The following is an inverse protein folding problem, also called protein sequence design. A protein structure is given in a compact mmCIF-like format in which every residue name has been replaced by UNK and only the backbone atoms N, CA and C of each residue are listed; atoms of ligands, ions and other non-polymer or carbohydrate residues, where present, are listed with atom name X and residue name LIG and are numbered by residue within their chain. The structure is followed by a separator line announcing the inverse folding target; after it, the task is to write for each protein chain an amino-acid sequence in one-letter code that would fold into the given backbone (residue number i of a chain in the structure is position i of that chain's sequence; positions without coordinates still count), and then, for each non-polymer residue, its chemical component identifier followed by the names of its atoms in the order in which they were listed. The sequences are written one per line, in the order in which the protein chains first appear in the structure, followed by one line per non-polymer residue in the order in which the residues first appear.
data_IF_508431798322
#
_entry.id   IF_508431798322
#
_cell.length_a   1.000
_cell.length_b   1.000
_cell.length_c   1.000
_cell.angle_alpha   90.00
_cell.angle_beta   90.00
_cell.angle_gamma   90.00
#
_symmetry.space_group_name_H-M   'P 1'
#
loop_
_entity.id
_entity.type
_entity.pdbx_description
1 polymer ?
#
# COMPACT_ATOMS: atom_id res chain seq x y z
N UNK A 1 -28.73 -2.16 9.17
CA UNK A 1 -28.76 -3.54 9.36
C UNK A 1 -28.61 -4.80 7.58
N UNK A 2 -26.98 -4.24 7.35
CA UNK A 2 -27.18 -5.04 5.41
C UNK A 2 -27.23 -6.40 6.00
N UNK A 3 -27.79 -7.46 4.98
CA UNK A 3 -27.82 -8.83 4.90
C UNK A 3 -26.91 -9.58 5.28
N UNK A 4 -26.48 -9.80 6.22
CA UNK A 4 -25.22 -10.72 7.10
C UNK A 4 -26.01 -12.14 6.35
N UNK A 5 -25.56 -12.38 5.57
CA UNK A 5 -25.63 -14.38 5.78
C UNK A 5 -24.71 -14.30 6.81
N UNK A 6 -25.42 -15.75 7.81
CA UNK A 6 -24.40 -15.83 8.90
C UNK A 6 -23.64 -16.52 8.51
N UNK A 7 -22.48 -15.77 9.61
CA UNK A 7 -20.95 -16.09 9.18
C UNK A 7 -20.50 -17.50 8.81
N UNK A 8 -21.43 -17.92 9.68
CA UNK A 8 -21.01 -20.00 9.85
C UNK A 8 -21.33 -20.71 8.88
N UNK A 9 -22.51 -20.45 7.92
CA UNK A 9 -22.81 -20.84 6.76
C UNK A 9 -22.10 -21.00 5.77
N UNK A 10 -21.28 -19.67 5.43
CA UNK A 10 -20.11 -19.16 4.17
C UNK A 10 -19.07 -19.78 4.59
N UNK A 11 -18.84 -19.94 5.98
CA UNK A 11 -17.16 -20.29 6.19
C UNK A 11 -17.41 -22.20 5.86
N UNK A 12 -18.52 -22.47 6.39
CA UNK A 12 -18.92 -24.04 6.38
C UNK A 12 -18.83 -24.26 4.61
N UNK A 13 -19.30 -23.54 3.60
CA UNK A 13 -19.23 -23.87 2.19
C UNK A 13 -18.29 -23.66 1.89
N UNK A 14 -17.56 -22.59 2.00
CA UNK A 14 -16.00 -22.86 1.72
C UNK A 14 -14.89 -23.50 1.85
N UNK A 15 -15.10 -24.18 3.48
CA UNK A 15 -13.65 -25.26 3.67
C UNK A 15 -14.93 -26.75 3.30
N UNK A 16 -16.10 -26.44 2.98
CA UNK A 16 -16.81 -27.75 2.05
C UNK A 16 -16.18 -28.01 0.53
N UNK A 17 -15.94 -26.89 -0.23
CA UNK A 17 -16.06 -26.66 -1.75
C UNK A 17 -14.66 -26.62 -2.11
N UNK A 18 -13.50 -26.18 -1.19
CA UNK A 18 -12.28 -25.82 -1.15
C UNK A 18 -11.35 -27.54 -0.71
N UNK A 19 -10.02 -27.36 -1.34
CA UNK A 19 -9.54 -28.88 -1.14
C UNK A 19 -8.32 -27.86 0.22
N UNK A 20 -8.10 -26.72 -0.26
CA UNK A 20 -7.30 -25.91 0.80
C UNK A 20 -7.85 -24.17 1.29
N UNK A 21 -7.52 -23.99 2.25
CA UNK A 21 -7.94 -22.75 3.04
C UNK A 21 -6.62 -21.95 3.20
N UNK A 22 -6.64 -21.26 2.69
CA UNK A 22 -5.77 -19.85 3.06
C UNK A 22 -6.73 -18.86 4.36
N UNK A 23 -5.98 -19.24 5.44
CA UNK A 23 -6.35 -17.97 6.18
C UNK A 23 -5.41 -16.92 6.20
N UNK A 24 -6.13 -15.38 5.69
CA UNK A 24 -5.14 -14.69 5.62
C UNK A 24 -4.86 -13.76 7.03
N UNK A 25 -3.94 -13.36 7.35
CA UNK A 25 -3.89 -12.50 8.74
C UNK A 25 -2.33 -11.41 8.43
N UNK A 26 -2.91 -10.35 9.13
CA UNK A 26 -2.03 -9.28 9.04
C UNK A 26 -0.78 -9.51 9.48
N UNK A 27 0.40 -9.52 8.92
CA UNK A 27 1.55 -9.45 9.61
C UNK A 27 2.04 -8.66 11.11
N UNK A 28 1.55 -7.67 10.85
CA UNK A 28 1.88 -6.41 12.41
C UNK A 28 1.19 -6.84 13.44
N UNK A 29 -0.16 -7.55 13.70
CA UNK A 29 -0.69 -8.16 14.17
C UNK A 29 -2.06 -9.20 14.14
N UNK A 30 -1.12 -10.76 13.92
CA UNK A 30 -1.50 -11.97 13.35
C UNK A 30 -2.58 -12.31 14.05
N UNK A 31 -2.55 -12.39 15.88
CA UNK A 31 -3.57 -12.55 16.90
C UNK A 31 -4.74 -12.11 16.52
N UNK A 32 -4.96 -11.03 16.75
CA UNK A 32 -6.19 -9.85 16.31
C UNK A 32 -6.78 -10.39 15.12
N UNK A 33 -6.06 -10.60 14.24
CA UNK A 33 -6.58 -10.82 12.35
C UNK A 33 -6.84 -12.31 12.85
N UNK A 34 -6.59 -12.96 13.45
CA UNK A 34 -7.05 -15.00 13.03
C UNK A 34 -8.22 -14.69 13.70
N UNK A 35 -9.05 -16.06 13.20
CA UNK A 35 -9.75 -16.50 13.50
C UNK A 35 -10.32 -18.34 14.14
N UNK A 36 -10.23 -18.23 15.09
CA UNK A 36 -9.62 -19.68 15.91
C UNK A 36 -10.64 -20.65 15.47
N UNK A 37 -11.62 -20.21 15.29
CA UNK A 37 -13.18 -21.25 15.07
C UNK A 37 -13.03 -22.08 13.64
N UNK A 38 -12.58 -20.91 12.76
CA UNK A 38 -12.40 -21.29 11.47
C UNK A 38 -10.87 -22.56 11.39
N UNK A 39 -10.07 -22.08 12.09
CA UNK A 39 -9.15 -23.02 11.91
C UNK A 39 -8.88 -24.10 12.77
N UNK A 40 -10.17 -24.60 14.07
CA UNK A 40 -10.33 -25.25 14.20
C UNK A 40 -11.24 -26.56 13.74
N UNK A 41 -12.55 -25.27 13.05
CA UNK A 41 -13.62 -26.51 11.43
C UNK A 41 -12.57 -26.81 10.69
N UNK A 42 -11.64 -25.99 10.28
CA UNK A 42 -10.53 -26.68 9.02
C UNK A 42 -9.76 -27.82 9.04
N UNK A 43 -9.44 -28.02 10.25
CA UNK A 43 -8.70 -28.43 10.58
C UNK A 43 -9.82 -30.03 11.27
N UNK A 44 -10.71 -29.61 11.73
CA UNK A 44 -11.92 -30.82 12.30
C UNK A 44 -12.23 -32.08 10.70
N UNK A 45 -12.21 -30.60 9.55
CA UNK A 45 -12.74 -31.20 8.22
C UNK A 45 -12.00 -31.97 7.17
N UNK A 46 -10.53 -32.12 8.06
CA UNK A 46 -9.36 -32.63 7.52
C UNK A 46 -9.27 -31.61 6.14
N UNK A 47 -9.30 -30.66 6.02
CA UNK A 47 -9.15 -29.31 5.12
C UNK A 47 -7.16 -29.21 5.13
N UNK A 48 -6.51 -29.35 4.10
CA UNK A 48 -5.12 -28.18 4.46
C UNK A 48 -5.27 -26.69 5.05
N UNK A 49 -4.94 -26.49 5.66
CA UNK A 49 -4.50 -24.95 6.10
C UNK A 49 -3.61 -24.40 6.01
N UNK A 50 -3.29 -23.09 5.02
CA UNK A 50 -2.37 -22.79 4.56
C UNK A 50 -2.43 -21.48 5.50
N UNK A 51 -1.23 -20.71 6.74
CA UNK A 51 -1.47 -19.35 6.95
C UNK A 51 -0.44 -18.69 6.00
N UNK A 52 -1.56 -17.71 5.82
CA UNK A 52 -0.51 -16.54 5.19
C UNK A 52 -0.63 -14.98 5.41
N UNK A 53 0.32 -15.43 6.25
CA UNK A 53 1.23 -13.47 6.57
C UNK A 53 1.33 -12.50 5.99
N UNK A 54 0.35 -12.15 5.78
CA UNK A 54 -0.11 -10.68 4.40
C UNK A 54 0.45 -9.54 5.36
N UNK A 55 1.25 -8.67 3.72
CA UNK A 55 1.52 -7.04 4.71
C UNK A 55 3.04 -7.86 4.97
N UNK A 56 3.50 -9.03 5.12
CA UNK A 56 5.07 -9.12 5.79
C UNK A 56 6.04 -8.03 5.50
N UNK A 57 6.38 -7.08 4.78
CA UNK A 57 7.10 -5.94 4.23
C UNK A 57 6.73 -5.17 5.38
N UNK A 58 6.12 -5.09 6.61
CA UNK A 58 5.52 -3.93 7.45
C UNK A 58 6.27 -4.37 8.29
N UNK A 59 6.61 -5.73 8.66
CA UNK A 59 7.24 -6.55 9.91
C UNK A 59 8.70 -7.12 9.77
N UNK A 60 9.60 -6.77 10.75
CA UNK A 60 11.53 -6.79 10.93
C UNK A 60 10.90 -8.46 10.21
N UNK A 61 11.60 -9.16 9.81
CA UNK A 61 11.87 -10.68 9.69
C UNK A 61 11.95 -12.01 10.93
N UNK A 62 12.59 -11.08 11.59
CA UNK A 62 13.01 -11.84 12.94
C UNK A 62 11.66 -12.11 13.45
N UNK A 63 10.28 -10.85 13.78
CA UNK A 63 9.40 -11.04 14.49
C UNK A 63 8.11 -12.03 13.47
N UNK A 64 8.43 -12.05 12.28
CA UNK A 64 7.39 -12.99 11.05
C UNK A 64 8.13 -14.70 11.76
N UNK A 65 9.08 -14.96 11.73
CA UNK A 65 9.59 -15.97 11.62
C UNK A 65 9.17 -16.81 13.45
N UNK A 66 9.18 -16.13 14.73
CA UNK A 66 8.58 -15.63 16.04
C UNK A 66 6.70 -16.05 15.62
N UNK A 67 6.06 -15.69 15.00
CA UNK A 67 4.71 -15.67 14.52
C UNK A 67 4.77 -17.10 13.55
N UNK A 68 5.42 -17.16 12.87
CA UNK A 68 5.58 -18.40 12.15
C UNK A 68 6.05 -19.41 13.20
N UNK A 69 6.65 -19.81 14.43
CA UNK A 69 7.00 -20.76 15.35
C UNK A 69 5.99 -20.77 15.99
N UNK A 70 4.92 -19.72 16.35
CA UNK A 70 3.56 -19.72 17.23
C UNK A 70 2.63 -20.57 16.45
N UNK A 71 2.49 -20.37 15.12
CA UNK A 71 1.24 -20.84 14.49
C UNK A 71 1.77 -22.38 14.07
N UNK A 72 3.07 -22.69 13.98
CA UNK A 72 3.43 -24.09 14.02
C UNK A 72 3.06 -24.57 15.57
N UNK A 73 3.77 -24.28 16.16
CA UNK A 73 3.29 -25.30 17.67
C UNK A 73 1.98 -24.83 17.84
N UNK A 74 1.17 -24.65 17.77
CA UNK A 74 -0.69 -24.34 17.86
C UNK A 74 -1.10 -25.04 16.80
N UNK A 75 -0.43 -25.69 15.74
CA UNK A 75 -0.90 -25.85 14.49
C UNK A 75 0.08 -26.73 13.28
N UNK A 76 0.66 -27.70 13.90
CA UNK A 76 2.07 -28.16 13.37
C UNK A 76 1.67 -28.81 12.10
N UNK A 77 0.37 -29.13 11.67
CA UNK A 77 0.36 -30.02 9.94
C UNK A 77 -0.08 -28.46 9.21
N UNK A 78 0.31 -27.04 9.53
CA UNK A 78 -0.29 -26.46 8.70
C UNK A 78 0.79 -26.07 8.18
N UNK A 79 0.76 -25.09 7.26
CA UNK A 79 1.64 -24.43 6.52
C UNK A 79 2.07 -22.87 6.51
N UNK A 80 3.30 -22.17 6.94
CA UNK A 80 2.65 -20.37 7.02
C UNK A 80 3.37 -20.13 5.92
N UNK A 81 2.87 -19.14 5.24
CA UNK A 81 3.48 -18.00 4.15
C UNK A 81 3.89 -16.89 4.45
N UNK A 82 5.12 -16.39 4.62
CA UNK A 82 4.82 -14.23 4.53
C UNK A 82 4.50 -13.99 3.24
N UNK A 83 3.92 -13.02 2.82
CA UNK A 83 3.09 -12.59 2.02
C UNK A 83 3.39 -11.48 1.96
N UNK A 84 3.87 -10.40 0.83
CA UNK A 84 3.80 -8.97 0.59
C UNK A 84 2.93 -8.77 -0.83
N UNK A 85 1.67 -8.66 -0.84
CA UNK A 85 0.48 -8.58 -1.85
C UNK A 85 1.22 -7.44 -2.43
N UNK A 86 1.10 -6.35 -1.84
CA UNK A 86 1.25 -5.01 -2.45
C UNK A 86 3.17 -5.10 -3.17
N UNK A 87 3.91 -5.53 -2.53
CA UNK A 87 5.13 -5.69 -3.44
C UNK A 87 5.45 -6.90 -3.84
N UNK A 88 4.50 -7.73 -4.00
CA UNK A 88 4.13 -9.17 -4.66
C UNK A 88 5.65 -9.70 -4.78
N UNK A 89 5.62 -10.21 -3.49
CA UNK A 89 6.89 -10.96 -2.42
C UNK A 89 5.83 -11.87 -2.17
N UNK A 90 6.99 -13.31 -1.91
CA UNK A 90 6.29 -14.45 -1.68
C UNK A 90 5.12 -15.15 -1.87
N UNK A 91 4.40 -14.76 -3.53
CA UNK A 91 3.20 -15.45 -3.69
C UNK A 91 3.94 -16.36 -5.05
N UNK A 92 4.96 -16.30 -4.94
CA UNK A 92 5.60 -17.63 -5.84
C UNK A 92 5.65 -18.96 -4.47
N UNK A 93 6.14 -18.89 -3.16
CA UNK A 93 6.71 -19.98 -2.35
C UNK A 93 4.77 -19.96 -1.85
N UNK A 94 3.68 -18.94 -2.23
CA UNK A 94 2.57 -19.52 -1.38
C UNK A 94 1.63 -20.63 -2.89
N UNK A 95 2.29 -20.28 -3.95
CA UNK A 95 1.61 -20.85 -5.26
C UNK A 95 2.64 -22.14 -5.60
N UNK A 96 3.61 -22.43 -5.09
CA UNK A 96 4.13 -23.70 -4.93
C UNK A 96 3.96 -24.88 -3.67
N UNK A 97 3.72 -24.11 -2.46
CA UNK A 97 2.93 -24.97 -1.35
C UNK A 97 1.87 -25.28 -2.04
N UNK A 98 0.93 -24.38 -2.05
CA UNK A 98 -0.43 -24.77 -2.81
C UNK A 98 -0.76 -25.90 -4.14
N UNK A 99 1.03 -25.96 -4.95
CA UNK A 99 0.83 -26.92 -6.06
C UNK A 99 1.55 -28.70 -5.24
N UNK A 100 2.26 -28.33 -4.39
CA UNK A 100 2.82 -29.23 -4.00
C UNK A 100 1.91 -30.26 -2.84
N UNK A 101 0.94 -29.45 -2.41
CA UNK A 101 -0.35 -30.40 -1.66
C UNK A 101 -1.25 -30.99 -2.73
N UNK A 102 -1.78 -30.14 -3.93
CA UNK A 102 -2.43 -30.66 -4.55
C UNK A 102 -1.94 -32.06 -5.46
N UNK A 103 -0.95 -32.19 -5.58
CA UNK A 103 0.42 -33.01 -6.31
C UNK A 103 0.34 -34.78 -5.06
N UNK A 104 0.92 -34.10 -4.19
CA UNK A 104 1.29 -35.07 -3.40
C UNK A 104 0.07 -35.76 -2.77
N UNK A 105 -1.87 -35.15 -2.74
CA UNK A 105 -2.66 -35.84 -2.85
C UNK A 105 -3.30 -36.38 -3.96
N UNK A 106 -2.56 -36.23 -5.27
CA UNK A 106 -3.36 -36.80 -6.52
C UNK A 106 -4.57 -35.82 -6.81
N UNK A 107 -4.89 -34.43 -5.99
CA UNK A 107 -5.67 -33.76 -6.95
C UNK A 107 -5.35 -33.33 -7.87
N UNK A 108 -6.64 -33.59 -8.91
CA UNK A 108 -5.92 -32.82 -9.95
C UNK A 108 -6.54 -31.29 -11.04
N UNK A 109 -7.47 -31.36 -10.23
CA UNK A 109 -8.65 -29.83 -10.25
C UNK A 109 -8.47 -29.20 -8.54
N UNK A 110 -7.94 -28.65 -8.63
CA UNK A 110 -7.87 -27.74 -6.79
C UNK A 110 -8.65 -27.02 -6.91
N UNK A 111 -9.29 -26.57 -5.90
CA UNK A 111 -10.10 -25.31 -5.34
C UNK A 111 -9.50 -24.89 -3.77
N UNK A 112 -9.27 -23.50 -4.02
CA UNK A 112 -8.34 -22.90 -3.03
C UNK A 112 -9.36 -21.90 -2.38
N UNK A 113 -9.69 -21.88 -1.15
CA UNK A 113 -10.64 -20.68 -0.43
C UNK A 113 -9.64 -19.97 0.23
N UNK A 114 -9.97 -18.32 0.26
CA UNK A 114 -9.02 -17.73 0.66
C UNK A 114 -10.03 -16.54 1.46
N UNK A 115 -9.67 -16.87 3.25
CA UNK A 115 -10.98 -16.45 4.56
C UNK A 115 -9.80 -15.81 4.87
N UNK A 116 -10.25 -15.06 6.01
CA UNK A 116 -10.14 -13.50 6.72
C UNK A 116 -10.62 -12.37 7.38
N UNK A 117 -9.74 -11.98 8.03
CA UNK A 117 -10.74 -10.55 8.40
C UNK A 117 -10.87 -9.76 6.86
N UNK A 118 -11.64 -8.41 7.15
CA UNK A 118 -11.54 -7.59 6.28
C UNK A 118 -10.01 -6.94 6.44
N UNK A 119 -9.95 -6.43 5.12
CA UNK A 119 -8.80 -5.50 5.11
C UNK A 119 -7.11 -5.84 5.28
N UNK A 120 -7.04 -7.59 5.65
CA UNK A 120 -6.00 -8.14 5.67
C UNK A 120 -5.17 -8.59 3.97
N UNK A 121 -6.00 -8.06 3.34
CA UNK A 121 -5.26 -8.51 2.03
C UNK A 121 -5.88 -9.52 1.18
N UNK A 122 -6.71 -10.32 1.17
CA UNK A 122 -7.37 -11.07 0.59
C UNK A 122 -7.65 -11.05 -1.09
N UNK A 123 -8.51 -10.14 -1.49
CA UNK A 123 -8.07 -9.90 -2.55
C UNK A 123 -6.61 -9.34 -3.32
N UNK A 124 -6.16 -8.60 -2.66
CA UNK A 124 -4.65 -8.13 -3.30
C UNK A 124 -3.59 -9.10 -3.08
N UNK A 125 -3.76 -10.45 -2.31
CA UNK A 125 -3.01 -11.69 -2.73
C UNK A 125 -3.46 -12.18 -4.05
N UNK A 126 -5.10 -12.37 -4.02
CA UNK A 126 -6.11 -12.96 -5.24
C UNK A 126 -5.27 -12.33 -6.37
N UNK A 127 -5.49 -11.05 -6.20
CA UNK A 127 -4.25 -10.20 -7.65
C UNK A 127 -2.94 -10.57 -7.88
N UNK A 128 -2.06 -10.53 -7.01
CA UNK A 128 -0.55 -10.90 -6.80
C UNK A 128 -1.06 -12.01 -7.65
N UNK A 129 -1.09 -13.34 -6.87
CA UNK A 129 -0.88 -14.48 -7.76
C UNK A 129 -1.84 -15.24 -8.73
N UNK A 130 -2.51 -14.03 -9.55
CA UNK A 130 -3.13 -13.94 -10.65
C UNK A 130 -2.20 -13.14 -11.81
N UNK A 131 -1.71 -12.16 -11.22
CA UNK A 131 -0.72 -11.45 -12.07
C UNK A 131 -2.03 -10.13 -12.48
N UNK A 132 -3.41 -10.24 -12.25
CA UNK A 132 -4.39 -9.58 -12.58
C UNK A 132 -5.26 -8.88 -12.03
N UNK A 133 -5.82 -7.73 -12.25
CA UNK A 133 -6.69 -6.58 -11.45
C UNK A 133 -8.08 -7.63 -11.53
N UNK A 134 -7.87 -8.75 -11.12
CA UNK A 134 -9.50 -9.85 -10.86
C UNK A 134 -10.51 -9.55 -10.28
N UNK A 135 -9.83 -9.42 -9.14
CA UNK A 135 -10.43 -9.02 -8.19
C UNK A 135 -10.62 -7.49 -7.24
N UNK A 136 -11.45 -6.82 -6.81
CA UNK A 136 -12.00 -5.59 -6.56
C UNK A 136 -10.96 -5.62 -5.56
N UNK A 137 -9.84 -4.80 -5.43
CA UNK A 137 -8.79 -4.16 -4.19
C UNK A 137 -9.02 -2.86 -3.74
N UNK A 138 -8.99 -2.58 -1.88
CA UNK A 138 -9.16 -1.00 -1.85
C UNK A 138 -9.25 -1.53 -0.34
N UNK A 139 -8.84 -0.38 0.23
CA UNK A 139 -9.31 0.07 1.90
C UNK A 139 -10.21 0.02 2.38
N UNK A 140 -11.03 -0.17 1.40
CA UNK A 140 -12.86 0.06 1.92
C UNK A 140 -13.22 -1.25 2.06
N UNK A 141 -13.57 -2.09 3.39
CA UNK A 141 -14.40 -2.96 3.63
C UNK A 141 -16.07 -2.83 2.60
N UNK A 142 -15.80 -4.14 2.49
CA UNK A 142 -17.35 -4.65 1.64
C UNK A 142 -17.20 -4.47 0.16
N UNK A 143 -15.57 -4.55 -0.42
CA UNK A 143 -15.89 -4.35 -1.72
C UNK A 143 -15.81 -5.32 -2.57
N UNK A 144 -16.39 -6.55 -1.54
CA UNK A 144 -16.34 -8.12 -2.67
C UNK A 144 -17.70 -7.95 -1.52
N UNK A 145 -18.44 -8.73 -2.73
CA UNK A 145 -20.32 -8.58 -2.26
C UNK A 145 -20.59 -9.78 -2.40
N UNK A 146 -20.20 -10.16 -3.11
CA UNK A 146 -20.32 -12.01 -3.22
C UNK A 146 -19.09 -12.77 -3.20
N UNK A 147 -19.20 -14.10 -3.29
CA UNK A 147 -18.45 -15.30 -3.58
C UNK A 147 -18.35 -15.33 -4.90
N UNK A 148 -17.05 -15.58 -5.69
CA UNK A 148 -16.35 -15.47 -6.43
C UNK A 148 -15.22 -16.56 -6.88
N UNK A 149 -15.72 -17.07 -8.01
CA UNK A 149 -14.11 -18.07 -8.18
C UNK A 149 -13.18 -17.21 -9.43
N UNK A 150 -12.04 -17.41 -8.76
CA UNK A 150 -10.73 -16.89 -9.87
C UNK A 150 -9.78 -17.68 -10.52
N UNK A 151 -9.86 -17.82 -11.62
CA UNK A 151 -9.07 -18.91 -12.15
C UNK A 151 -7.56 -18.62 -12.00
N UNK A 152 -6.56 -19.49 -11.47
CA UNK A 152 -5.12 -19.12 -10.89
C UNK A 152 -4.63 -20.05 -12.23
N UNK A 153 -4.58 -21.19 -12.29
CA UNK A 153 -4.14 -21.77 -13.33
C UNK A 153 -4.94 -22.32 -13.95
N UNK A 154 -4.78 -23.31 -14.99
CA UNK A 154 -6.07 -24.31 -16.05
C UNK A 154 -6.55 -25.00 -14.97
N UNK A 155 -5.86 -25.62 -14.03
CA UNK A 155 -6.67 -26.84 -12.96
C UNK A 155 -6.85 -26.16 -11.70
N UNK A 156 -6.24 -24.98 -11.28
CA UNK A 156 -6.63 -24.65 -10.04
C UNK A 156 -7.62 -23.46 -10.33
N UNK A 157 -8.31 -23.46 -9.30
CA UNK A 157 -9.50 -22.07 -9.11
C UNK A 157 -9.11 -21.22 -7.48
N UNK A 158 -9.62 -19.94 -7.35
CA UNK A 158 -9.45 -19.39 -5.97
C UNK A 158 -10.64 -18.90 -6.00
N UNK A 159 -11.10 -19.07 -4.40
CA UNK A 159 -12.74 -18.71 -4.17
C UNK A 159 -12.39 -17.06 -3.12
N UNK A 160 -12.60 -15.82 -3.85
CA UNK A 160 -12.49 -14.96 -3.32
C UNK A 160 -13.77 -14.82 -2.72
N UNK A 161 -13.37 -14.45 -1.35
CA UNK A 161 -15.07 -14.72 -0.36
C UNK A 161 -14.99 -13.54 0.71
N UNK A 162 -16.05 -13.03 0.90
CA UNK A 162 -16.79 -11.70 1.51
C UNK A 162 -15.09 -11.99 3.00
N UNK A 163 -14.94 -10.82 3.78
CA UNK A 163 -14.29 -10.87 5.08
C UNK A 163 -15.10 -11.41 6.19
N UNK A 164 -14.57 -12.32 6.66
CA UNK A 164 -15.36 -13.24 7.85
C UNK A 164 -14.74 -12.35 9.37
N UNK A 165 -15.86 -11.60 9.87
CA UNK A 165 -15.91 -10.41 11.05
C UNK A 165 -16.37 -11.54 12.68
N UNK A 166 -15.62 -11.63 13.30
CA UNK A 166 -16.27 -12.24 14.66
C UNK A 166 -16.97 -10.95 15.13
N UNK A 167 -17.64 -10.91 15.87
CA UNK A 167 -17.92 -10.23 17.27
C UNK A 167 -17.15 -9.54 18.03
N UNK A 168 -16.90 -8.01 17.74
CA UNK A 168 -15.91 -7.07 17.72
C UNK A 168 -16.56 -6.27 18.64
N UNK A 169 -16.54 -4.93 19.53
CA UNK A 169 -16.15 -3.83 19.38
C UNK A 169 -15.95 -2.91 18.41
N UNK A 170 -16.79 -1.69 18.46
CA UNK A 170 -16.64 -0.77 16.88
C UNK A 170 -15.37 -0.34 16.97
N UNK A 171 -14.77 -0.12 17.94
CA UNK A 171 -12.95 0.42 17.76
C UNK A 171 -12.18 -0.83 17.33
N UNK A 172 -12.28 -1.95 17.41
CA UNK A 172 -12.01 -3.02 16.87
C UNK A 172 -11.91 -3.30 15.81
N UNK A 173 -13.21 -3.01 15.16
CA UNK A 173 -13.66 -2.77 13.70
C UNK A 173 -13.46 -1.97 13.04
N UNK A 174 -13.64 -0.39 13.69
CA UNK A 174 -12.51 0.79 13.19
C UNK A 174 -10.82 0.45 13.07
N UNK A 175 -10.39 -0.03 13.50
CA UNK A 175 -9.01 -0.68 13.89
C UNK A 175 -8.37 -1.30 13.00
N UNK A 176 -8.96 -2.80 12.72
CA UNK A 176 -9.14 -3.31 11.86
C UNK A 176 -9.30 -2.63 10.12
N UNK A 177 -10.23 -2.00 9.96
CA UNK A 177 -10.54 -1.49 9.22
C UNK A 177 -12.06 -2.34 8.29
N UNK A 178 -12.18 -3.23 9.33
CA UNK A 178 -13.49 -3.94 8.97
C UNK A 178 -14.81 -3.29 9.09
N UNK A 179 -14.86 -2.14 10.26
CA UNK A 179 -16.13 -0.57 10.00
C UNK A 179 -15.19 0.20 9.10
N UNK A 180 -15.88 0.80 7.73
CA UNK A 180 -14.96 2.14 7.85
C UNK A 180 -15.16 3.69 8.52
N UNK A 181 -14.36 4.15 9.24
CA UNK A 181 -14.03 4.91 10.14
C UNK A 181 -14.83 6.35 9.64
N UNK A 182 -15.47 6.82 8.44
CA UNK A 182 -16.35 7.52 8.02
C UNK A 182 -17.82 7.49 8.53
N UNK A 183 -18.15 5.63 8.80
CA UNK A 183 -19.12 5.42 9.04
C UNK A 183 -19.38 4.79 10.88
N UNK A 184 -18.37 5.28 11.44
CA UNK A 184 -18.23 4.36 13.13
C UNK A 184 -19.15 6.07 13.10
N UNK A 185 -19.27 5.63 14.58
CA UNK A 185 -19.94 6.63 15.52
C UNK A 185 -19.04 7.39 16.61
N UNK A 186 -18.05 6.95 16.82
CA UNK A 186 -16.66 7.58 17.27
C UNK A 186 -15.67 7.44 16.75
N UNK A 187 -14.45 8.11 16.45
CA UNK A 187 -13.17 7.78 15.67
C UNK A 187 -11.99 8.34 17.22
N UNK A 188 -12.50 9.50 17.42
CA UNK A 188 -11.21 9.36 18.80
C UNK A 188 -10.99 8.43 19.28
N UNK A 189 -11.65 7.18 20.05
CA UNK A 189 -11.23 6.13 20.84
C UNK A 189 -10.76 5.38 19.86
N UNK A 190 -10.81 5.02 18.56
CA UNK A 190 -10.24 3.88 17.60
C UNK A 190 -8.63 4.72 17.71
N UNK A 191 -8.54 5.53 17.63
CA UNK A 191 -7.43 6.68 17.42
C UNK A 191 -6.53 6.22 18.48
N UNK A 192 -7.15 6.69 19.77
CA UNK A 192 -6.10 6.85 21.17
C UNK A 192 -5.91 5.50 20.87
N UNK A 193 -7.00 4.09 21.01
CA UNK A 193 -6.32 2.82 21.16
C UNK A 193 -5.59 2.50 20.36
N UNK A 194 -5.23 3.06 19.02
CA UNK A 194 -3.83 2.68 18.04
C UNK A 194 -3.00 3.16 18.89
N UNK A 195 -2.64 4.74 19.14
CA UNK A 195 -1.53 5.53 19.87
C UNK A 195 -0.98 4.41 21.25
N UNK A 196 -2.24 4.51 22.04
CA UNK A 196 -1.72 3.29 23.16
C UNK A 196 -1.35 1.97 22.71
N UNK A 197 -1.86 1.40 22.01
CA UNK A 197 -0.99 0.23 21.84
C UNK A 197 -0.07 0.27 21.37
N UNK A 198 0.79 1.31 20.59
CA UNK A 198 2.14 1.44 19.53
C UNK A 198 3.27 2.24 20.70
N UNK A 199 1.84 2.93 21.68
CA UNK A 199 3.39 3.52 22.89
C UNK A 199 3.30 2.50 23.64
N UNK A 200 2.65 1.30 24.56
CA UNK A 200 2.68 0.42 25.10
C UNK A 200 3.80 -0.89 24.58
N UNK A 201 3.84 -0.29 23.43
CA UNK A 201 4.44 -1.84 22.64
C UNK A 201 6.45 -1.34 22.42
N UNK A 202 6.07 -0.18 22.42
CA UNK A 202 7.73 0.94 22.05
C UNK A 202 7.10 2.30 22.26
N UNK A 203 7.25 3.06 23.56
CA UNK A 203 6.83 4.55 22.81
C UNK A 203 8.06 5.13 22.23
N UNK A 204 9.05 4.93 21.49
CA UNK A 204 10.00 5.65 20.95
C UNK A 204 9.46 5.87 19.47
N UNK A 205 8.64 5.13 19.33
CA UNK A 205 8.03 5.39 17.64
C UNK A 205 7.39 6.31 17.39
N UNK A 206 5.88 6.28 18.78
CA UNK A 206 5.64 7.71 18.29
C UNK A 206 6.17 9.19 18.34
N UNK A 207 6.96 8.91 19.05
CA UNK A 207 8.38 10.06 19.46
C UNK A 207 8.86 10.34 18.11
N UNK A 208 9.78 9.69 17.62
CA UNK A 208 10.31 9.29 16.04
C UNK A 208 9.22 10.22 15.24
N UNK A 209 8.05 9.05 15.12
CA UNK A 209 7.04 9.51 13.91
C UNK A 209 6.18 10.67 14.06
N UNK A 210 6.12 11.17 15.19
CA UNK A 210 5.67 12.38 15.14
C UNK A 210 6.55 13.16 15.09
N UNK A 211 8.21 13.20 15.73
CA UNK A 211 9.42 14.23 15.55
C UNK A 211 8.99 15.28 16.85
N UNK A 212 8.49 14.46 17.81
CA UNK A 212 8.23 15.41 19.15
C UNK A 212 8.00 14.35 20.51
N UNK A 213 8.48 14.84 21.57
CA UNK A 213 7.90 13.84 23.15
C UNK A 213 6.74 13.59 23.10
N UNK A 214 6.19 12.26 23.38
CA UNK A 214 4.63 11.95 24.07
C UNK A 214 5.26 11.59 25.54
N UNK A 215 4.23 12.21 25.92
CA UNK A 215 3.78 11.76 27.55
C UNK A 215 3.72 10.43 27.71
N UNK A 216 3.41 10.24 28.99
CA UNK A 216 3.23 8.62 29.34
C UNK A 216 2.00 8.67 29.13
N UNK A 217 1.09 9.42 29.34
CA UNK A 217 -0.34 9.25 29.12
C UNK A 217 -0.77 9.84 27.52
N UNK A 218 -1.77 8.21 27.13
CA UNK A 218 -2.19 8.85 25.87
C UNK A 218 -3.26 9.13 25.70
N UNK A 219 -3.82 10.56 25.67
CA UNK A 219 -5.09 11.25 25.50
C UNK A 219 -5.68 12.05 24.72
N UNK A 220 -6.75 12.95 24.87
CA UNK A 220 -6.88 14.10 23.41
C UNK A 220 -6.20 14.60 23.77
N UNK A 221 -5.21 15.61 24.54
CA UNK A 221 -4.19 16.74 24.51
C UNK A 221 -2.97 15.99 23.21
N UNK A 222 -2.99 14.56 23.40
CA UNK A 222 -1.82 14.17 22.12
C UNK A 222 -2.10 14.46 20.80
N UNK A 223 -4.43 14.00 20.27
CA UNK A 223 -4.59 14.39 19.51
C UNK A 223 -3.81 15.76 18.87
N UNK A 224 -4.39 16.68 20.11
CA UNK A 224 -4.10 18.11 19.83
C UNK A 224 -2.94 18.71 19.52
N UNK A 225 -1.57 17.96 20.00
CA UNK A 225 -0.65 17.91 19.40
C UNK A 225 -0.70 17.52 18.52
N UNK A 226 -0.58 16.70 17.63
CA UNK A 226 -0.54 15.75 16.74
C UNK A 226 -1.35 16.74 15.56
N UNK A 227 -2.34 17.16 15.90
CA UNK A 227 -3.52 18.04 15.42
C UNK A 227 -2.35 19.43 14.66
N UNK A 228 -2.03 19.56 15.23
CA UNK A 228 -1.20 21.20 15.61
C UNK A 228 0.32 20.62 14.71
N UNK A 229 0.59 19.87 14.89
CA UNK A 229 1.90 19.25 13.97
C UNK A 229 1.64 19.29 12.38
N UNK A 230 0.25 18.53 12.20
CA UNK A 230 -0.80 18.74 11.04
C UNK A 230 -1.27 19.43 10.28
N UNK A 231 -1.13 20.83 10.94
CA UNK A 231 -1.53 22.15 10.24
C UNK A 231 -3.30 21.69 10.53
N UNK A 232 -4.08 20.63 11.07
CA UNK A 232 -5.54 20.33 10.75
C UNK A 232 -6.46 21.10 11.57
N UNK A 233 -6.44 22.56 10.91
CA UNK A 233 -7.75 23.66 11.55
C UNK A 233 -8.89 22.92 11.27
N UNK A 234 -9.80 23.61 11.55
CA UNK A 234 -11.12 24.00 11.82
C UNK A 234 -11.13 25.56 10.88
N UNK A 235 -12.36 25.60 10.30
CA UNK A 235 -13.00 27.18 10.05
C UNK A 235 -12.65 28.13 10.85
N UNK A 236 -12.97 27.77 12.26
CA UNK A 236 -12.92 28.57 13.17
C UNK A 236 -11.25 28.67 14.23
N UNK A 237 -10.49 27.90 13.77
CA UNK A 237 -8.82 28.25 13.80
C UNK A 237 -8.45 26.99 14.61
N UNK A 238 -9.89 26.46 15.59
CA UNK A 238 -9.24 25.54 16.30
C UNK A 238 -8.62 24.25 15.86
N UNK A 239 -8.23 23.45 16.40
CA UNK A 239 -7.52 21.98 16.05
C UNK A 239 -8.73 21.18 15.79
N UNK A 240 -8.58 20.75 14.57
CA UNK A 240 -9.55 19.49 13.94
C UNK A 240 -9.00 18.00 14.64
N UNK A 241 -9.70 17.96 15.40
CA UNK A 241 -9.85 16.21 16.37
C UNK A 241 -10.25 15.28 15.47
N UNK A 242 -10.92 15.43 14.97
CA UNK A 242 -11.85 14.27 14.18
C UNK A 242 -10.84 14.17 12.81
N UNK A 243 -10.73 15.32 12.00
CA UNK A 243 -9.97 14.94 11.22
C UNK A 243 -8.33 14.30 11.27
N UNK A 244 -7.99 14.78 12.56
CA UNK A 244 -6.34 14.36 13.12
C UNK A 244 -6.53 12.41 13.56
N UNK A 245 -7.68 11.93 13.81
CA UNK A 245 -8.24 11.08 14.72
C UNK A 245 -8.17 9.77 13.26
N UNK A 246 -9.30 10.72 12.04
CA UNK A 246 -8.99 9.71 10.74
C UNK A 246 -7.74 9.51 10.20
N UNK A 247 -7.24 10.87 10.65
CA UNK A 247 -5.68 10.67 10.09
C UNK A 247 -4.83 9.51 10.46
N UNK A 248 -5.11 9.08 11.68
CA UNK A 248 -4.00 8.43 12.75
C UNK A 248 -4.48 7.37 12.34
N UNK A 249 -5.84 6.64 11.78
CA UNK A 249 -6.34 5.53 11.51
C UNK A 249 -5.98 4.72 10.27
N UNK A 250 -6.54 6.01 9.58
CA UNK A 250 -5.82 6.05 8.30
C UNK A 250 -4.11 5.64 7.94
N UNK A 251 -3.49 6.31 8.64
CA UNK A 251 -2.35 5.61 8.27
C UNK A 251 -1.78 4.52 8.61
N UNK A 252 -2.39 3.54 10.64
CA UNK A 252 -2.17 2.89 10.84
C UNK A 252 -2.39 1.82 9.77
N UNK A 253 -4.11 1.92 9.08
CA UNK A 253 -4.32 0.86 8.20
C UNK A 253 -3.73 0.90 6.71
N UNK A 254 -2.65 1.89 6.98
CA UNK A 254 -2.10 1.98 5.58
C UNK A 254 -0.41 1.72 5.78
N UNK A 255 -0.17 0.97 6.86
CA UNK A 255 1.10 1.10 7.59
C UNK A 255 1.99 1.72 7.25
N UNK A 256 1.80 3.48 7.39
CA UNK A 256 2.89 4.39 7.47
C UNK A 256 2.69 4.02 8.97
N UNK A 257 2.00 4.31 9.96
CA UNK A 257 2.11 4.08 11.45
C UNK A 257 2.04 2.56 11.31
N UNK A 258 3.08 2.29 12.35
CA UNK A 258 3.22 1.10 12.46
C UNK A 258 3.92 0.79 13.92
N UNK A 259 3.68 -0.32 14.06
CA UNK A 259 4.50 -1.21 15.78
C UNK A 259 5.88 -1.29 15.17
N UNK A 260 6.74 -0.89 14.14
CA UNK A 260 7.67 -1.43 13.93
C UNK A 260 8.33 -0.48 13.24
N UNK A 261 9.71 0.23 12.72
CA UNK A 261 10.38 0.50 12.26
C UNK A 261 10.51 0.21 11.36
N UNK A 262 9.89 0.49 10.04
CA UNK A 262 10.27 -0.16 8.71
C UNK A 262 10.75 0.83 7.93
N UNK A 263 11.77 0.61 7.32
CA UNK A 263 12.55 1.89 6.06
C UNK A 263 11.33 0.98 4.90
N UNK A 264 9.70 1.45 5.04
CA UNK A 264 9.09 1.37 3.10
C UNK A 264 10.02 1.35 1.95
N UNK A 265 11.19 0.87 1.74
CA UNK A 265 10.99 1.50 0.41
C UNK A 265 10.39 1.39 -0.62
N UNK A 266 10.46 3.12 -0.48
CA UNK A 266 9.42 3.26 -1.55
C UNK A 266 9.69 3.45 -2.50
N UNK A 267 8.91 2.45 -3.36
CA UNK A 267 9.49 1.93 -4.71
C UNK A 267 10.13 3.19 -5.94
N UNK A 268 10.94 3.70 -6.28
CA UNK A 268 11.58 4.50 -6.67
C UNK A 268 12.07 3.71 -7.95
N UNK A 269 10.83 4.29 -9.09
CA UNK A 269 11.77 4.08 -10.30
C UNK A 269 12.95 4.51 -10.64
N UNK A 270 13.99 3.51 -10.60
CA UNK A 270 15.10 3.61 -11.15
C UNK A 270 15.24 5.20 -12.80
N UNK A 271 15.79 6.06 -12.33
CA UNK A 271 15.33 7.44 -13.59
C UNK A 271 17.19 6.91 -13.81
N UNK A 272 17.54 7.31 -15.01
CA UNK A 272 19.13 7.75 -15.74
C UNK A 272 18.74 9.02 -15.53
N UNK A 273 19.94 9.83 -15.04
CA UNK A 273 20.19 11.21 -15.12
C UNK A 273 20.68 11.99 -16.80
N UNK A 274 20.96 11.10 -17.97
CA UNK A 274 21.27 11.85 -18.87
C UNK A 274 19.70 12.20 -19.96
N UNK A 275 19.20 13.20 -20.05
CA UNK A 275 18.95 13.94 -20.70
C UNK A 275 19.43 14.90 -21.81
N UNK A 276 20.65 14.39 -22.18
CA UNK A 276 21.11 15.19 -23.41
C UNK A 276 20.43 14.72 -24.52
N UNK A 277 19.78 13.07 -24.85
CA UNK A 277 18.98 13.08 -26.13
C UNK A 277 17.83 14.20 -26.13
N UNK A 278 17.04 14.70 -25.09
CA UNK A 278 16.24 15.17 -25.75
C UNK A 278 16.85 16.91 -25.86
N UNK A 279 17.79 17.23 -24.86
CA UNK A 279 18.40 18.72 -24.91
C UNK A 279 18.95 18.97 -26.28
N UNK A 280 19.68 18.42 -26.87
CA UNK A 280 19.75 18.57 -28.05
C UNK A 280 19.30 19.04 -29.13
N UNK A 281 18.20 18.81 -29.18
CA UNK A 281 16.97 19.34 -29.70
C UNK A 281 16.48 21.01 -29.37
N UNK A 282 16.97 21.21 -27.72
CA UNK A 282 16.91 22.59 -27.10
C UNK A 282 17.70 24.04 -27.36
N UNK A 283 18.65 23.53 -28.32
CA UNK A 283 20.23 24.38 -28.59
C UNK A 283 19.52 25.01 -29.56
N UNK A 284 19.74 26.82 -29.53
CA UNK A 284 19.20 27.35 -30.10
C UNK A 284 17.80 27.51 -30.00
N UNK A 285 16.60 27.04 -29.39
CA UNK A 285 15.83 27.19 -29.67
C UNK A 285 15.24 28.71 -28.89
N UNK A 286 14.10 29.21 -29.57
CA UNK A 286 13.93 30.60 -28.88
C UNK A 286 13.62 30.74 -27.71
N UNK A 287 12.70 29.87 -27.35
CA UNK A 287 11.43 29.84 -26.10
C UNK A 287 11.82 28.92 -25.19
N UNK A 288 13.26 29.09 -24.75
CA UNK A 288 13.78 28.25 -23.79
C UNK A 288 13.24 28.55 -22.88
N UNK A 289 12.51 29.81 -22.16
CA UNK A 289 12.35 30.19 -21.63
C UNK A 289 10.74 29.94 -21.11
N UNK A 290 10.24 29.04 -21.73
CA UNK A 290 8.30 28.73 -21.24
C UNK A 290 8.73 27.28 -21.64
N UNK A 291 8.21 26.71 -20.78
CA UNK A 291 7.98 25.23 -20.51
C UNK A 291 7.11 24.72 -21.33
N UNK A 292 5.84 25.26 -21.82
CA UNK A 292 4.82 24.58 -22.39
C UNK A 292 5.36 24.84 -24.24
N UNK A 293 6.04 26.21 -24.38
CA UNK A 293 6.86 26.14 -25.79
C UNK A 293 7.70 24.93 -25.83
N UNK A 294 8.18 24.79 -24.77
CA UNK A 294 9.36 23.70 -25.34
C UNK A 294 8.71 22.46 -25.21
N UNK A 295 7.88 21.84 -24.60
CA UNK A 295 6.79 21.09 -24.85
C UNK A 295 6.34 20.42 -25.96
N UNK A 296 5.62 21.55 -26.93
CA UNK A 296 4.71 21.86 -28.02
C UNK A 296 6.27 21.56 -29.23
N UNK A 297 7.13 22.27 -28.54
CA UNK A 297 8.36 21.88 -29.75
C UNK A 297 8.54 20.39 -29.80
N UNK A 298 9.28 19.83 -28.73
CA UNK A 298 9.76 18.43 -28.45
C UNK A 298 8.25 17.01 -28.95
N UNK A 299 7.26 17.74 -28.84
CA UNK A 299 5.75 16.59 -29.52
C UNK A 299 6.30 16.77 -30.91
N UNK A 300 6.56 17.37 -31.34
CA UNK A 300 6.76 17.27 -33.05
C UNK A 300 8.02 16.56 -33.66
N UNK A 301 8.66 15.66 -32.16
CA UNK A 301 9.65 15.41 -32.62
C UNK A 301 9.65 13.70 -32.30
N UNK A 302 9.71 13.04 -33.61
CA UNK A 302 9.18 11.49 -33.73
C UNK A 302 10.17 10.82 -33.24
N UNK A 303 11.37 10.95 -33.07
CA UNK A 303 11.88 9.90 -32.78
C UNK A 303 11.79 9.54 -31.19
N UNK A 304 11.74 11.14 -30.44
CA UNK A 304 11.46 11.12 -29.22
C UNK A 304 9.81 9.92 -28.59
N UNK A 305 8.76 10.44 -29.26
CA UNK A 305 8.06 9.98 -29.34
C UNK A 305 8.05 8.30 -29.32
N UNK A 306 8.89 7.71 -29.95
CA UNK A 306 8.52 6.00 -30.18
C UNK A 306 9.93 5.52 -29.59
N UNK A 307 10.84 6.44 -28.81
CA UNK A 307 11.66 5.68 -28.19
C UNK A 307 11.41 4.52 -27.39
N UNK A 308 12.59 3.91 -27.24
CA UNK A 308 12.79 3.25 -25.29
C UNK A 308 13.78 3.67 -24.58
N UNK A 309 12.52 4.42 -23.23
CA UNK A 309 13.56 4.68 -22.20
C UNK A 309 12.74 4.41 -21.27
N UNK A 310 13.65 4.75 -20.33
CA UNK A 310 13.24 4.35 -18.85
C UNK A 310 12.76 5.81 -18.46
N UNK A 311 12.30 6.29 -17.39
CA UNK A 311 11.64 7.47 -16.78
C UNK A 311 13.12 8.20 -16.64
N UNK A 312 13.50 9.48 -17.10
CA UNK A 312 14.72 10.15 -17.04
C UNK A 312 14.29 11.49 -16.11
N UNK A 313 15.37 11.65 -15.26
CA UNK A 313 15.02 13.15 -14.71
C UNK A 313 16.59 13.77 -14.86
N UNK A 314 16.86 14.78 -15.47
CA UNK A 314 17.67 15.46 -15.74
C UNK A 314 17.84 17.40 -15.70
N UNK A 315 18.77 17.97 -15.59
CA UNK A 315 18.86 19.32 -15.67
C UNK A 315 20.02 19.81 -16.99
N UNK A 316 19.72 20.61 -17.42
CA UNK A 316 20.78 21.35 -18.67
C UNK A 316 20.46 22.86 -18.03
N UNK A 317 21.74 23.37 -18.15
CA UNK A 317 21.73 24.87 -18.52
C UNK A 317 21.72 24.72 -20.16
N UNK A 318 20.92 25.70 -20.46
CA UNK A 318 20.39 26.46 -21.79
C UNK A 318 20.48 27.56 -22.08
N UNK A 319 21.55 28.52 -22.98
CA UNK A 319 21.12 29.93 -22.60
C UNK A 319 21.59 30.51 -21.53
N UNK A 320 20.32 31.07 -21.10
CA UNK A 320 20.52 31.90 -19.95
C UNK A 320 19.57 31.22 -18.52
N UNK A 321 19.05 30.21 -18.77
CA UNK A 321 18.09 29.47 -18.30
C UNK A 321 18.35 27.75 -17.67
N UNK A 322 17.94 27.20 -16.81
CA UNK A 322 17.91 25.74 -16.31
C UNK A 322 16.58 25.21 -16.76
N UNK A 323 16.83 24.15 -17.47
CA UNK A 323 15.73 23.24 -18.00
C UNK A 323 15.87 21.95 -17.22
N UNK A 324 15.00 21.72 -16.86
CA UNK A 324 14.95 20.81 -15.92
C UNK A 324 13.74 19.79 -16.69
N UNK A 325 14.07 18.13 -16.72
CA UNK A 325 12.92 17.66 -17.96
C UNK A 325 12.69 16.16 -16.89
N UNK A 326 11.70 15.90 -16.98
CA UNK A 326 11.08 14.71 -16.37
C UNK A 326 10.57 14.09 -17.38
N UNK A 327 11.26 12.56 -18.49
CA UNK A 327 10.39 12.05 -19.03
C UNK A 327 10.29 10.81 -18.86
N UNK A 328 9.44 10.08 -19.83
CA UNK A 328 8.66 8.36 -19.39
C UNK A 328 8.11 8.26 -17.85
N UNK A 329 7.51 9.21 -17.38
CA UNK A 329 7.16 9.06 -16.06
C UNK A 329 5.78 8.20 -16.20
N UNK A 330 5.35 7.34 -15.03
CA UNK A 330 3.79 6.94 -15.06
C UNK A 330 2.86 7.95 -14.54
N UNK A 331 2.94 9.19 -14.12
CA UNK A 331 2.06 10.09 -13.99
C UNK A 331 2.31 11.50 -14.08
N UNK A 332 1.53 12.27 -14.71
CA UNK A 332 2.15 13.80 -14.20
C UNK A 332 2.68 14.20 -13.14
N UNK A 333 1.93 14.01 -12.29
CA UNK A 333 2.10 14.27 -10.85
C UNK A 333 3.49 13.70 -10.32
N UNK A 334 3.77 12.41 -10.30
CA UNK A 334 5.11 12.37 -10.64
C UNK A 334 6.34 12.90 -11.12
N UNK A 335 6.21 13.45 -12.52
CA UNK A 335 6.89 14.46 -12.88
C UNK A 335 7.35 15.58 -12.62
N UNK A 336 6.33 16.04 -12.21
CA UNK A 336 6.02 17.09 -11.66
C UNK A 336 6.86 17.55 -10.26
N UNK A 337 6.53 16.28 -9.54
CA UNK A 337 7.11 16.26 -8.04
C UNK A 337 8.65 16.21 -8.15
N UNK A 338 9.49 15.64 -9.20
CA UNK A 338 10.42 15.28 -9.87
C UNK A 338 11.65 16.28 -9.96
N UNK A 339 10.53 17.30 -11.14
CA UNK A 339 11.43 18.35 -11.06
C UNK A 339 11.70 19.62 -10.24
N UNK A 340 10.48 19.83 -9.38
CA UNK A 340 10.47 20.61 -7.95
C UNK A 340 11.39 19.95 -7.03
N UNK A 341 11.46 18.76 -6.60
CA UNK A 341 12.66 17.79 -5.99
C UNK A 341 13.81 18.39 -6.44
N UNK A 342 14.04 18.09 -7.97
CA UNK A 342 15.41 18.73 -8.57
C UNK A 342 15.99 20.23 -8.77
N UNK A 343 15.26 20.83 -8.83
CA UNK A 343 15.05 22.21 -8.47
C UNK A 343 15.39 22.55 -7.26
N UNK A 344 15.24 22.38 -6.45
CA UNK A 344 15.04 22.28 -4.22
C UNK A 344 16.76 22.20 -4.41
N UNK A 345 16.62 21.18 -4.98
CA UNK A 345 18.17 20.37 -4.41
C UNK A 345 19.24 20.71 -5.62
N UNK A 346 19.42 22.18 -6.04
CA UNK A 346 19.90 22.34 -7.47
C UNK A 346 20.07 23.91 -7.21
N UNK A 347 19.44 24.19 -6.12
CA UNK A 347 19.40 25.90 -6.02
C UNK A 347 18.84 26.62 -6.95
N UNK A 348 17.98 26.14 -7.47
CA UNK A 348 16.87 26.91 -9.22
C UNK A 348 15.44 27.30 -8.37
N UNK A 349 15.31 28.31 -8.88
CA UNK A 349 14.47 29.03 -8.71
C UNK A 349 13.22 29.22 -9.44
N UNK A 350 12.60 27.93 -10.31
CA UNK A 350 11.44 27.63 -10.75
C UNK A 350 10.21 28.90 -11.74
N UNK A 351 10.30 29.65 -12.39
CA UNK A 351 9.75 30.36 -12.98
C UNK A 351 8.81 29.90 -14.31
N UNK A 352 8.84 28.81 -14.59
CA UNK A 352 7.67 28.06 -15.75
C UNK A 352 7.96 26.87 -15.51
N UNK A 353 6.72 26.35 -15.26
CA UNK A 353 6.66 24.60 -15.24
C UNK A 353 5.33 24.40 -16.32
N UNK A 354 5.35 23.31 -17.03
CA UNK A 354 4.70 22.94 -18.01
C UNK A 354 4.94 21.15 -17.88
N UNK A 355 3.39 20.50 -18.32
CA UNK A 355 3.52 19.10 -18.47
C UNK A 355 2.69 18.63 -19.37
N UNK A 356 3.29 17.69 -20.41
CA UNK A 356 2.62 17.22 -21.73
C UNK A 356 2.82 15.73 -22.28
N UNK A 357 3.37 15.47 -23.17
CA UNK A 357 3.15 13.70 -23.74
C UNK A 357 3.96 14.44 -25.30
N UNK A 358 4.90 13.61 -25.10
CA UNK A 358 5.59 13.15 -26.91
C UNK A 358 5.53 12.01 -27.50
N UNK A 359 5.09 11.46 -28.02
CA UNK A 359 3.95 10.00 -28.53
C UNK A 359 3.74 9.36 -27.07
N UNK A 360 4.79 8.32 -26.82
CA UNK A 360 3.71 7.23 -25.76
C UNK A 360 4.12 7.75 -24.10
N UNK A 361 5.34 9.17 -24.23
CA UNK A 361 6.24 9.44 -22.92
C UNK A 361 5.10 10.66 -22.88
N UNK A 362 5.23 10.38 -20.80
CA UNK A 362 4.70 11.38 -20.50
C UNK A 362 6.52 12.85 -20.33
N UNK A 363 5.96 13.94 -20.33
CA UNK A 363 7.00 14.82 -20.24
C UNK A 363 6.01 15.99 -19.17
N UNK A 364 7.58 16.03 -18.45
CA UNK A 364 6.94 17.53 -17.49
C UNK A 364 8.96 18.51 -17.63
N UNK A 365 8.37 19.65 -17.64
CA UNK A 365 9.34 20.81 -17.42
C UNK A 365 9.26 21.51 -16.47
N UNK A 366 10.43 21.96 -15.89
CA UNK A 366 10.68 23.22 -15.49
C UNK A 366 11.40 23.91 -15.70
N UNK A 367 11.59 25.36 -16.02
CA UNK A 367 12.23 26.54 -16.41
C UNK A 367 12.79 27.41 -15.16
N UNK A 368 13.80 27.89 -15.02
CA UNK A 368 14.34 28.45 -13.63
C UNK A 368 16.05 29.20 -14.46
N UNK A 369 16.33 29.65 -12.60
CA UNK A 369 17.55 30.48 -12.26
C UNK A 369 17.91 29.83 -11.48
N UNK A 370 19.46 30.51 -10.92
CA UNK A 370 20.24 29.82 -9.90
C UNK A 370 19.84 30.93 -9.00
N UNK A 371 19.46 30.40 -7.86
CA UNK A 371 19.27 31.49 -6.63
C UNK A 371 20.32 32.29 -6.71
N UNK A 372 20.62 33.37 -6.48
CA UNK A 372 21.22 34.09 -5.91
C UNK A 372 21.52 34.30 -4.68
N UNK A 373 22.23 33.98 -4.23
CA UNK A 373 22.05 34.02 -2.57
C UNK A 373 22.75 35.71 -2.67
N UNK A 374 21.96 36.50 -1.97
CA UNK A 374 22.09 37.92 -1.28
C UNK A 374 22.96 37.30 -0.16
N UNK A 375 24.11 37.96 -0.23
CA UNK A 375 24.80 38.27 1.30
C UNK A 375 24.12 38.82 2.70
#
# INVERSE_FOLDING_TARGET
MENKIPMRRMVHKIIYECNIVLLVVDARDPETTRNRALEEYTIEKNKKLIYVINKSDLVPKKILEKWKDNFKSENPNSSVVFVSAKEKLGTKMLRDEIKAYLNSNNIKYGQVGIVGYPNVGKSSIINALTGKKSARSGLTAGLTVGEQWVKLTKDIKLLDSPGIIEPKDEDELVISGALRYEKADDIISPALKILQRIHTFDNTILNEYYGFEIGEEINIELLEKIGTKLNFLTKDGKIDIDRTSKSIIREFQNGKLNYHRMNLKKYEQKRTKNIDFITKYLQNFPFINDADQIISHLENIDELGTMNTRPVIGMKELDDAFVIISFSEKSRDTGRKKVEELARMSDIELYSLGGGRVGKHRIYIGVGEKIKNTI
#
